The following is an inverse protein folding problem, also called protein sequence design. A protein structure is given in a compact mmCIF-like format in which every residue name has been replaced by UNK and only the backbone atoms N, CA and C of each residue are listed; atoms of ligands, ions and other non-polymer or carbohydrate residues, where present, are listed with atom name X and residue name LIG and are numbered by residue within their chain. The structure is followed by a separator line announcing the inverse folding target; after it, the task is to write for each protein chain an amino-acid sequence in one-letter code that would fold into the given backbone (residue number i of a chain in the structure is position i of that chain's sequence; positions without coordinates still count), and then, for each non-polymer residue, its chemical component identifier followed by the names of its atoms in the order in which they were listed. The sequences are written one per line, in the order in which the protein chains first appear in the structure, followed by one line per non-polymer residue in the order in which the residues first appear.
data_IF_789225082036
#
_entry.id   IF_789225082036
#
_cell.length_a   1.000
_cell.length_b   1.000
_cell.length_c   1.000
_cell.angle_alpha   90.00
_cell.angle_beta   90.00
_cell.angle_gamma   90.00
#
_symmetry.space_group_name_H-M   'P 1'
#
loop_
_entity.id
_entity.type
_entity.pdbx_description
1 polymer ?
#
# COMPACT_ATOMS: atom_id res chain seq x y z
N UNK A 1 -14.70 -6.21 22.76
CA UNK A 1 -13.16 -5.74 22.27
C UNK A 1 -13.60 -4.91 21.33
N UNK A 2 -13.81 -3.16 20.87
CA UNK A 2 -14.39 -3.08 19.39
C UNK A 2 -13.45 -2.87 18.88
N UNK A 3 -13.31 -3.86 17.51
CA UNK A 3 -12.85 -3.64 16.54
C UNK A 3 -11.53 -2.79 16.04
N UNK A 4 -12.26 -1.28 16.06
CA UNK A 4 -10.79 0.14 16.61
C UNK A 4 -10.50 -0.32 16.65
N UNK A 5 -10.21 -0.67 18.36
CA UNK A 5 -8.68 -1.05 19.25
C UNK A 5 -7.62 -1.46 19.38
N UNK A 6 -7.71 -2.51 17.64
CA UNK A 6 -7.06 -3.36 17.27
C UNK A 6 -6.10 -2.45 16.13
N UNK A 7 -7.05 -1.68 15.63
CA UNK A 7 -6.08 -0.76 14.26
C UNK A 7 -4.92 -0.08 14.89
N UNK A 8 -4.27 -0.09 14.15
CA UNK A 8 -3.13 0.91 14.12
C UNK A 8 -2.52 1.89 13.25
N UNK A 9 -3.02 3.35 13.41
CA UNK A 9 -3.19 3.99 12.34
C UNK A 9 -1.58 5.24 12.67
N UNK A 10 -0.75 5.48 11.58
CA UNK A 10 0.31 5.86 11.24
C UNK A 10 0.36 6.62 9.83
N UNK A 11 0.52 7.99 10.15
CA UNK A 11 0.95 9.22 8.91
C UNK A 11 2.42 8.86 9.11
N UNK A 12 2.65 9.65 7.51
CA UNK A 12 3.84 10.29 7.27
C UNK A 12 3.64 11.07 6.40
N UNK A 13 4.51 12.09 6.65
CA UNK A 13 4.44 13.56 5.65
C UNK A 13 5.72 13.69 4.89
N UNK A 14 6.82 12.66 4.75
CA UNK A 14 7.85 12.49 3.91
C UNK A 14 8.28 11.07 4.06
N UNK A 15 9.27 11.28 2.80
CA UNK A 15 10.15 10.09 2.38
C UNK A 15 10.78 9.48 3.37
N UNK A 16 11.54 10.30 4.11
CA UNK A 16 11.93 9.35 5.04
C UNK A 16 11.41 9.30 6.73
N UNK A 17 10.19 9.94 6.89
CA UNK A 17 9.38 9.60 7.64
C UNK A 17 8.46 8.23 7.28
N UNK A 18 8.12 8.00 5.78
CA UNK A 18 7.55 6.64 5.86
C UNK A 18 8.61 5.48 5.66
N UNK A 19 9.81 6.13 5.51
CA UNK A 19 11.13 4.68 5.90
C UNK A 19 11.32 4.25 7.20
N UNK A 20 11.54 5.42 8.01
CA UNK A 20 11.75 5.23 9.60
C UNK A 20 10.46 4.58 9.82
N UNK A 21 8.98 4.66 9.89
CA UNK A 21 8.00 4.11 9.69
C UNK A 21 7.96 2.37 9.68
N UNK A 22 8.16 2.33 8.56
CA UNK A 22 8.53 1.24 8.05
C UNK A 22 9.31 0.27 8.12
N UNK A 23 10.49 0.79 8.49
CA UNK A 23 11.79 -0.55 9.07
C UNK A 23 11.60 -0.22 10.35
N UNK A 24 11.24 0.39 11.11
CA UNK A 24 10.90 0.63 12.56
C UNK A 24 9.61 0.19 13.22
N UNK A 25 8.76 1.01 13.31
CA UNK A 25 7.74 1.39 13.89
C UNK A 25 6.66 -0.09 13.80
N UNK A 26 6.60 -0.02 12.38
CA UNK A 26 5.87 -1.58 11.84
C UNK A 26 6.36 -3.13 12.81
N UNK A 27 7.38 -2.88 12.61
CA UNK A 27 7.91 -4.10 13.76
C UNK A 27 7.69 -4.45 14.82
N UNK A 28 7.39 -3.42 15.80
CA UNK A 28 6.84 -3.09 17.23
C UNK A 28 5.12 -3.05 16.64
N UNK A 29 4.57 -2.51 16.18
CA UNK A 29 3.18 -2.61 15.85
C UNK A 29 2.55 -3.82 15.52
N UNK A 30 3.12 -4.87 14.56
CA UNK A 30 2.81 -6.04 14.55
C UNK A 30 2.84 -6.99 15.23
N UNK A 31 3.67 -6.74 16.60
CA UNK A 31 4.13 -7.70 17.87
C UNK A 31 3.01 -6.98 19.38
N UNK A 32 2.92 -6.34 19.17
CA UNK A 32 1.94 -5.06 20.09
C UNK A 32 0.42 -5.33 19.83
N UNK A 33 0.30 -5.60 18.60
CA UNK A 33 -1.23 -5.92 18.34
C UNK A 33 -1.56 -7.18 17.77
N UNK A 34 -0.81 -7.77 17.31
CA UNK A 34 -0.61 -9.36 16.72
C UNK A 34 -1.28 -9.48 15.87
N UNK A 35 -0.62 -8.23 14.63
CA UNK A 35 -1.66 -7.86 13.34
C UNK A 35 -1.14 -8.75 12.39
N UNK A 36 -1.95 -9.01 11.47
CA UNK A 36 -1.43 -10.09 10.15
C UNK A 36 -1.68 -9.25 8.49
N UNK A 37 -2.14 -7.73 8.76
CA UNK A 37 -2.04 -7.22 7.78
C UNK A 37 -1.31 -6.11 7.70
N UNK A 38 -0.79 -5.21 7.05
CA UNK A 38 -0.39 -3.91 6.70
C UNK A 38 -1.01 -3.30 5.70
N UNK A 39 -1.57 -1.96 5.99
CA UNK A 39 -1.84 -1.07 4.91
C UNK A 39 -0.62 -0.29 4.42
N UNK A 40 -0.71 -0.23 3.27
CA UNK A 40 0.44 1.30 2.81
C UNK A 40 -0.14 1.71 1.95
N UNK A 41 -0.72 3.11 2.63
CA UNK A 41 -1.69 3.59 1.16
C UNK A 41 -0.97 4.88 0.35
N UNK A 42 -0.45 4.39 -0.82
CA UNK A 42 0.22 5.22 -1.88
C UNK A 42 1.89 5.62 -1.34
N UNK A 43 2.38 4.15 -1.27
CA UNK A 43 3.31 3.96 -1.03
C UNK A 43 4.98 4.64 -1.95
N UNK A 44 4.22 5.50 -2.88
CA UNK A 44 5.18 5.82 -3.90
C UNK A 44 5.27 7.77 -3.55
N UNK A 45 3.98 8.14 -3.47
CA UNK A 45 4.26 9.49 -3.61
C UNK A 45 4.62 10.82 -2.68
N UNK A 46 5.09 9.94 -1.35
CA UNK A 46 6.44 10.68 -0.54
C UNK A 46 7.79 10.70 -1.44
N UNK A 47 7.96 9.55 -2.35
CA UNK A 47 9.18 9.21 -2.91
C UNK A 47 9.40 10.50 -4.26
N UNK A 48 8.28 10.72 -4.33
CA UNK A 48 7.93 11.01 -5.60
C UNK A 48 8.24 13.00 -5.32
N UNK A 49 8.12 13.54 -3.97
CA UNK A 49 8.12 14.51 -3.51
C UNK A 49 9.57 15.31 -4.25
N UNK A 50 9.59 17.01 -4.40
CA UNK A 50 9.98 17.83 -5.29
C UNK A 50 11.58 17.55 -4.40
N UNK A 51 11.09 17.59 -2.76
CA UNK A 51 12.44 17.90 -1.68
C UNK A 51 13.23 16.81 -1.58
N UNK A 52 12.92 15.88 -2.22
CA UNK A 52 13.65 13.68 -2.52
C UNK A 52 14.99 13.78 -3.59
N UNK A 53 15.80 13.55 -3.13
CA UNK A 53 17.42 13.55 -4.09
C UNK A 53 16.70 12.32 -4.75
N UNK A 54 16.20 12.43 -6.26
CA UNK A 54 16.27 11.10 -7.42
C UNK A 54 16.96 9.87 -6.55
N UNK A 55 18.15 10.18 -6.74
CA UNK A 55 18.80 8.90 -6.74
C UNK A 55 18.68 8.51 -5.27
N UNK A 56 18.72 9.15 -4.55
CA UNK A 56 18.09 8.64 -3.20
C UNK A 56 16.84 8.28 -2.84
N UNK A 57 15.83 8.53 -3.51
CA UNK A 57 14.65 8.49 -3.81
C UNK A 57 14.69 6.41 -4.35
N UNK A 58 15.31 6.64 -5.19
CA UNK A 58 15.61 4.94 -6.20
C UNK A 58 16.50 4.06 -4.60
N UNK A 59 17.41 4.67 -4.44
CA UNK A 59 18.14 3.77 -3.48
C UNK A 59 17.17 3.13 -2.16
N UNK A 60 16.45 3.98 -1.48
CA UNK A 60 16.08 3.70 -0.28
C UNK A 60 14.52 3.11 -0.17
N UNK A 61 13.73 3.45 -1.44
CA UNK A 61 12.88 3.18 -2.03
C UNK A 61 12.94 1.24 -2.51
N UNK A 62 13.52 0.91 -3.45
CA UNK A 62 14.50 -0.32 -3.73
C UNK A 62 14.39 -1.20 -2.33
N UNK A 63 15.56 -0.34 -1.25
CA UNK A 63 15.78 -1.23 0.33
C UNK A 63 14.25 -1.51 0.96
N UNK A 64 13.10 -0.21 0.65
CA UNK A 64 12.24 -0.36 1.70
C UNK A 64 11.65 -1.88 1.24
N UNK A 65 11.02 -1.53 -0.34
CA UNK A 65 10.46 -2.74 -1.00
C UNK A 65 10.52 -3.76 -0.28
N UNK A 66 12.12 -4.35 -0.79
CA UNK A 66 13.08 -5.60 -0.36
C UNK A 66 12.26 -5.45 0.91
N UNK A 67 12.79 -4.43 1.85
CA UNK A 67 12.52 -5.08 3.68
C UNK A 67 10.65 -5.36 3.63
N UNK A 68 9.77 -5.08 2.70
CA UNK A 68 8.47 -5.25 3.04
C UNK A 68 8.42 -6.75 2.37
N UNK A 69 8.49 -7.04 1.78
CA UNK A 69 8.88 -8.44 0.87
C UNK A 69 9.19 -9.95 2.22
N UNK A 70 10.75 -9.42 2.48
CA UNK A 70 11.17 -10.52 3.56
C UNK A 70 10.10 -10.59 4.71
N UNK A 71 9.89 -9.09 5.63
CA UNK A 71 8.65 -9.00 6.32
C UNK A 71 7.74 -9.85 6.61
N UNK A 72 6.84 -9.70 5.19
CA UNK A 72 5.58 -10.64 4.61
C UNK A 72 6.27 -12.13 4.78
N UNK A 73 7.34 -12.36 4.11
CA UNK A 73 7.52 -13.96 4.38
C UNK A 73 8.21 -14.20 5.54
N UNK A 74 9.12 -13.77 6.85
CA UNK A 74 9.14 -13.93 7.55
C UNK A 74 8.55 -14.25 9.12
N UNK A 75 7.27 -13.05 8.71
CA UNK A 75 6.33 -12.71 9.69
C UNK A 75 5.01 -13.49 9.11
N UNK A 76 4.90 -14.41 8.35
CA UNK A 76 3.53 -14.52 7.61
C UNK A 76 2.48 -13.92 7.61
N UNK A 77 2.49 -12.76 6.88
CA UNK A 77 1.87 -11.91 7.06
C UNK A 77 1.34 -10.98 5.98
N UNK A 78 0.40 -10.38 5.35
CA UNK A 78 0.34 -9.73 3.74
C UNK A 78 0.19 -8.13 4.25
N UNK A 79 0.82 -8.21 3.47
CA UNK A 79 1.04 -6.48 3.10
C UNK A 79 0.12 -5.71 1.73
N UNK A 80 -0.45 -5.20 1.75
CA UNK A 80 -1.25 -4.45 0.73
C UNK A 80 -0.24 -2.94 0.51
N UNK A 81 0.21 -2.86 -0.44
CA UNK A 81 0.99 -1.31 -1.06
C UNK A 81 -0.28 -1.00 -1.87
N UNK A 82 -1.12 0.20 -1.64
CA UNK A 82 -1.28 0.98 -2.99
C UNK A 82 -0.29 1.91 -3.70
N UNK A 83 -0.51 2.06 -4.93
CA UNK A 83 0.22 2.86 -5.64
C UNK A 83 -1.11 3.99 -6.92
N UNK A 84 -1.03 4.97 -6.69
CA UNK A 84 -1.52 5.97 -7.62
C UNK A 84 -0.77 6.10 -8.65
N UNK A 85 -0.70 5.77 -10.38
CA UNK A 85 -0.25 6.31 -11.49
C UNK A 85 0.35 7.82 -11.45
N UNK A 86 1.07 8.40 -11.46
CA UNK A 86 1.92 9.71 -11.43
C UNK A 86 2.42 9.74 -13.08
N UNK A 87 2.33 11.32 -13.37
CA UNK A 87 3.04 11.28 -14.44
C UNK A 87 4.40 10.48 -15.01
N UNK A 88 4.73 10.21 -15.80
CA UNK A 88 5.86 9.21 -16.16
C UNK A 88 7.05 10.21 -15.86
N UNK A 89 7.58 9.95 -15.53
CA UNK A 89 8.80 10.43 -14.70
C UNK A 89 10.12 9.16 -15.00
N UNK A 90 11.54 9.51 -15.11
CA UNK A 90 12.32 8.31 -15.09
C UNK A 90 11.83 7.53 -13.37
N UNK A 91 12.51 8.57 -12.78
CA UNK A 91 12.11 8.65 -11.25
C UNK A 91 10.62 7.20 -10.81
N UNK A 92 9.62 7.77 -11.42
CA UNK A 92 8.23 7.46 -10.92
C UNK A 92 8.36 5.95 -11.68
N UNK A 93 8.90 5.87 -12.74
CA UNK A 93 8.83 4.68 -13.75
C UNK A 93 9.80 3.41 -12.89
N UNK A 94 10.96 3.93 -12.07
CA UNK A 94 11.44 3.00 -11.92
C UNK A 94 11.11 2.67 -10.42
N UNK A 95 9.95 3.84 -9.26
CA UNK A 95 9.31 3.19 -8.36
C UNK A 95 8.65 2.08 -8.73
N UNK A 96 7.72 2.49 -9.50
CA UNK A 96 6.37 1.55 -9.85
C UNK A 96 7.53 0.19 -10.42
N UNK A 97 7.95 0.13 -11.23
CA UNK A 97 8.90 -1.19 -11.46
C UNK A 97 9.56 -1.93 -10.43
N UNK A 98 10.18 -1.10 -9.13
CA UNK A 98 10.37 -1.55 -8.31
C UNK A 98 9.88 -2.43 -7.64
N UNK A 99 7.98 -1.60 -7.18
CA UNK A 99 7.13 -2.13 -6.47
C UNK A 99 5.96 -3.19 -7.13
N UNK A 100 6.29 -3.06 -8.13
CA UNK A 100 5.75 -4.35 -9.18
C UNK A 100 6.63 -5.22 -9.58
N UNK A 101 7.82 -5.74 -9.16
CA UNK A 101 8.99 -6.67 -8.94
C UNK A 101 9.03 -7.49 -8.00
N UNK A 102 8.46 -6.63 -6.75
CA UNK A 102 8.49 -6.99 -5.14
C UNK A 102 6.58 -8.00 -5.31
N UNK A 103 6.10 -7.27 -5.96
CA UNK A 103 5.07 -8.06 -5.31
C UNK A 103 4.78 -9.54 -6.00
N UNK A 104 3.94 -10.45 -4.83
CA UNK A 104 3.43 -11.28 -5.40
C UNK A 104 2.07 -11.56 -6.03
N UNK A 105 1.50 -10.35 -5.72
CA UNK A 105 -0.06 -9.94 -6.79
C UNK A 105 0.01 -8.68 -6.58
N UNK A 106 -0.53 -8.37 -7.82
CA UNK A 106 -0.67 -7.32 -8.26
C UNK A 106 -2.33 -6.67 -9.09
N UNK A 107 -3.00 -6.32 -7.87
CA UNK A 107 -4.54 -5.68 -8.59
C UNK A 107 -3.88 -4.56 -9.19
N UNK A 108 -5.39 -3.94 -10.51
CA UNK A 108 -5.42 -2.92 -10.88
C UNK A 108 -7.03 -2.62 -10.78
N UNK A 109 -6.81 -1.61 -10.35
CA UNK A 109 -8.37 -0.45 -9.99
C UNK A 109 -8.80 0.40 -10.21
N UNK A 110 -9.68 0.57 -11.61
CA UNK A 110 -10.16 0.87 -12.47
C UNK A 110 -11.67 1.75 -12.11
N UNK A 111 -12.05 2.83 -11.90
CA UNK A 111 -13.32 3.05 -11.81
C UNK A 111 -13.65 4.07 -13.12
N UNK A 112 -15.32 3.42 -13.60
CA UNK A 112 -15.29 4.15 -14.70
C UNK A 112 -17.19 4.13 -14.61
N UNK A 113 -17.65 5.07 -14.90
CA UNK A 113 -19.51 5.09 -14.64
C UNK A 113 -19.76 4.40 -13.40
N UNK A 114 -18.95 4.80 -12.10
CA UNK A 114 -19.52 4.30 -10.65
C UNK A 114 -19.23 2.14 -11.16
N UNK A 115 -18.83 1.52 -11.80
CA UNK A 115 -18.72 0.50 -11.97
C UNK A 115 -17.17 0.09 -11.27
N UNK A 116 -16.85 -0.27 -10.57
CA UNK A 116 -15.06 -0.50 -10.02
C UNK A 116 -14.69 -1.87 -11.16
N UNK A 117 -13.87 -1.60 -11.64
CA UNK A 117 -13.25 -2.92 -12.34
C UNK A 117 -12.04 -3.05 -11.63
N UNK A 118 -11.71 -4.36 -10.94
CA UNK A 118 -10.87 -4.73 -10.40
C UNK A 118 -10.28 -6.00 -10.91
N UNK A 119 -8.63 -5.82 -11.43
CA UNK A 119 -8.10 -6.43 -12.83
C UNK A 119 -6.93 -7.37 -12.09
N UNK A 120 -7.07 -8.77 -11.65
CA UNK A 120 -5.65 -9.24 -11.21
C UNK A 120 -4.71 -8.97 -12.52
N UNK A 121 -4.09 -8.66 -12.30
CA UNK A 121 -2.59 -8.51 -13.54
C UNK A 121 -2.19 -9.79 -13.45
N UNK A 122 -1.48 -10.03 -11.56
CA UNK A 122 -0.74 -11.32 -11.45
C UNK A 122 -0.99 -11.62 -10.20
N UNK A 123 -0.63 -12.95 -10.20
CA UNK A 123 -1.01 -14.02 -9.15
C UNK A 123 -0.31 -15.25 -9.22
N UNK A 124 0.56 -15.61 -7.82
CA UNK A 124 1.54 -17.04 -8.00
C UNK A 124 0.49 -18.40 -8.67
N UNK A 125 -0.65 -18.46 -8.14
CA UNK A 125 -1.66 -19.56 -8.86
C UNK A 125 -2.38 -19.54 -9.15
N UNK A 126 -3.12 -18.25 -9.74
CA UNK A 126 -4.23 -17.42 -10.48
C UNK A 126 -3.95 -16.91 -12.07
N UNK A 127 -5.11 -17.33 -12.53
CA UNK A 127 -5.10 -16.59 -13.71
C UNK A 127 -5.71 -15.26 -14.07
N UNK A 128 -4.88 -14.61 -14.71
CA UNK A 128 -5.46 -13.11 -14.70
C UNK A 128 -6.73 -13.02 -14.72
N UNK A 129 -7.72 -12.26 -14.15
CA UNK A 129 -9.63 -12.01 -14.01
C UNK A 129 -9.60 -10.81 -14.28
N UNK A 130 -10.87 -10.43 -14.18
CA UNK A 130 -11.39 -9.26 -13.99
C UNK A 130 -12.44 -9.02 -13.61
N UNK A 131 -13.09 -8.64 -12.65
CA UNK A 131 -14.45 -8.76 -11.89
C UNK A 131 -14.85 -7.19 -11.95
N UNK A 132 -16.06 -7.09 -12.29
CA UNK A 132 -16.51 -5.92 -12.10
C UNK A 132 -17.30 -5.88 -10.95
N UNK A 133 -17.53 -4.73 -10.04
CA UNK A 133 -18.28 -4.63 -8.66
C UNK A 133 -19.00 -3.14 -9.35
N UNK A 134 -20.29 -3.27 -8.96
CA UNK A 134 -21.12 -1.95 -8.60
C UNK A 134 -20.44 -0.90 -7.72
N UNK A 135 -20.36 -0.22 -7.93
CA UNK A 135 -20.03 1.05 -6.21
C UNK A 135 -21.64 1.24 -5.93
N UNK A 136 -22.98 1.43 -6.63
CA UNK A 136 -23.74 1.59 -6.16
C UNK A 136 -24.28 0.67 -4.99
N UNK A 137 -23.43 -0.79 -5.51
CA UNK A 137 -23.61 -1.72 -4.33
C UNK A 137 -22.72 -1.61 -3.10
N UNK A 138 -21.64 -0.66 -2.93
CA UNK A 138 -20.90 -0.31 -1.67
C UNK A 138 -21.97 0.43 -1.08
N UNK A 139 -22.84 0.95 -1.85
CA UNK A 139 -23.56 2.74 -1.19
C UNK A 139 -23.95 1.64 0.08
N UNK A 140 -23.86 3.05 1.35
CA UNK A 140 -23.08 2.69 2.64
C UNK A 140 -22.21 2.53 3.34
N UNK A 141 -20.98 2.23 2.70
CA UNK A 141 -19.41 1.80 3.08
C UNK A 141 -18.94 2.64 3.90
N UNK A 142 -19.75 2.87 5.54
CA UNK A 142 -19.04 3.82 6.53
C UNK A 142 -17.24 3.92 6.11
N UNK A 143 -16.97 5.00 5.59
CA UNK A 143 -15.47 5.64 5.61
C UNK A 143 -14.72 5.49 6.91
N UNK A 144 -13.31 4.81 6.92
CA UNK A 144 -12.74 5.11 7.77
C UNK A 144 -12.58 6.08 8.59
N UNK A 145 -13.11 7.33 7.99
CA UNK A 145 -13.35 9.05 8.28
C UNK A 145 -14.92 8.84 9.21
N UNK A 146 -15.96 8.48 8.46
CA UNK A 146 -17.11 8.72 8.90
C UNK A 146 -17.10 7.93 10.33
N UNK A 147 -16.35 6.89 10.44
CA UNK A 147 -16.44 5.96 11.61
C UNK A 147 -15.51 6.92 12.85
N UNK A 148 -14.93 7.59 12.47
CA UNK A 148 -13.79 8.08 13.19
C UNK A 148 -14.44 9.24 13.95
N UNK A 149 -15.11 9.89 12.85
CA UNK A 149 -15.85 11.47 13.84
C UNK A 149 -17.33 10.86 14.43
N UNK A 150 -17.63 9.77 14.52
CA UNK A 150 -18.34 9.30 15.63
C UNK A 150 -17.84 8.20 16.70
N UNK A 151 -16.90 8.39 17.37
CA UNK A 151 -15.93 7.56 18.52
C UNK A 151 -15.40 8.59 19.42
#
# INVERSE_FOLDING_TARGET
QTTLQQIFISRAFTAYQLTQLLFQRVNQALEDYRAKLVVISDITTLYLDRDMPKTEAQVVFNKLTQHLTQLASEKNLAVLATHIPHHPTKLSIFLQAALHGRADTLLKLEEDNRILRLMLERHPNLKPRTVQLPLNSLGNSVTLEDFMEEA
#
